data_IF_794085888634
#
_entry.id   IF_794085888634
#
_cell.length_a   1.000
_cell.length_b   1.000
_cell.length_c   1.000
_cell.angle_alpha   90.00
_cell.angle_beta   90.00
_cell.angle_gamma   90.00
#
_symmetry.space_group_name_H-M   'P 1'
#
loop_
_entity.id
_entity.type
_entity.pdbx_description
1 polymer ?
#
# COMPACT_ATOMS: atom_id res chain seq x y z
N UNK A 1 -4.76 14.61 6.77
CA UNK A 1 -4.79 15.54 7.81
C UNK A 1 -4.87 14.14 9.06
N UNK A 2 -4.63 14.93 10.34
CA UNK A 2 -5.38 14.46 11.26
C UNK A 2 -6.09 15.44 12.12
N UNK A 3 -7.64 14.68 12.42
CA UNK A 3 -8.61 15.94 13.07
C UNK A 3 -9.21 14.66 14.12
N UNK A 4 -9.89 15.60 15.12
CA UNK A 4 -10.74 15.12 16.12
C UNK A 4 -10.17 13.23 16.34
N UNK A 5 -9.06 13.59 16.75
CA UNK A 5 -8.14 12.49 17.70
C UNK A 5 -8.50 11.88 19.03
N UNK A 6 -8.99 12.89 19.59
CA UNK A 6 -8.95 12.90 21.36
C UNK A 6 -10.85 12.07 21.77
N UNK A 7 -11.23 11.51 21.32
CA UNK A 7 -12.72 11.19 21.29
C UNK A 7 -13.09 9.38 21.61
N UNK A 8 -13.76 8.89 22.39
CA UNK A 8 -14.12 7.80 23.06
C UNK A 8 -14.09 6.97 21.67
N UNK A 9 -14.42 7.42 20.36
CA UNK A 9 -14.80 5.84 19.58
C UNK A 9 -13.43 4.73 19.51
N UNK A 10 -14.01 3.67 19.04
CA UNK A 10 -12.89 2.64 19.07
C UNK A 10 -12.00 2.27 17.78
N UNK A 11 -12.60 2.74 16.42
CA UNK A 11 -11.50 2.69 15.26
C UNK A 11 -11.79 3.78 14.89
N UNK A 12 -10.54 3.99 14.50
CA UNK A 12 -10.25 4.93 13.35
C UNK A 12 -11.31 5.27 11.82
N UNK A 13 -11.05 6.45 11.65
CA UNK A 13 -12.40 6.66 10.53
C UNK A 13 -11.26 7.02 9.71
N UNK A 14 -11.05 6.50 8.06
CA UNK A 14 -10.23 6.76 7.34
C UNK A 14 -11.13 7.49 6.25
N UNK A 15 -11.36 9.59 5.44
CA UNK A 15 -11.81 9.51 4.59
C UNK A 15 -10.42 9.65 3.52
N UNK A 16 -11.34 9.06 2.11
CA UNK A 16 -10.59 8.88 1.22
C UNK A 16 -10.02 10.14 0.75
N UNK A 17 -8.79 10.08 -0.26
CA UNK A 17 -8.58 11.13 -1.07
C UNK A 17 -10.11 11.18 -2.22
N UNK A 18 -9.65 12.49 -3.09
CA UNK A 18 -10.46 12.90 -3.81
C UNK A 18 -10.34 11.64 -5.31
N UNK A 19 -9.26 10.94 -5.33
CA UNK A 19 -8.97 10.01 -6.09
C UNK A 19 -9.14 8.53 -6.12
N UNK A 20 -9.31 8.70 -4.66
CA UNK A 20 -9.84 7.28 -3.91
C UNK A 20 -8.70 6.45 -4.35
N UNK A 21 -7.50 6.60 -4.73
CA UNK A 21 -6.44 5.50 -5.53
C UNK A 21 -5.14 5.75 -4.94
N UNK A 22 -4.63 6.58 -4.18
CA UNK A 22 -3.41 6.79 -3.73
C UNK A 22 -2.83 5.88 -2.64
N UNK A 23 -1.77 5.75 -2.89
CA UNK A 23 -1.05 4.74 -1.66
C UNK A 23 -1.99 4.75 -0.48
N UNK A 24 -2.26 5.73 0.02
CA UNK A 24 -2.57 5.42 1.24
C UNK A 24 -4.32 5.07 1.27
N UNK A 25 -5.13 5.49 1.10
CA UNK A 25 -6.09 5.13 0.09
C UNK A 25 -6.44 3.53 -0.09
N UNK A 26 -5.43 3.08 -1.04
CA UNK A 26 -5.01 1.81 -0.88
C UNK A 26 -5.17 1.17 -0.03
N UNK A 27 -4.00 1.30 1.10
CA UNK A 27 -3.47 0.45 2.42
C UNK A 27 -4.88 1.01 3.32
N UNK A 28 -5.57 2.06 3.50
CA UNK A 28 -6.39 1.94 4.35
C UNK A 28 -8.12 0.90 4.25
N UNK A 29 -8.10 1.14 2.82
CA UNK A 29 -8.97 0.31 1.95
C UNK A 29 -8.94 -1.10 2.36
N UNK A 30 -7.55 -1.77 2.35
CA UNK A 30 -7.21 -3.47 2.82
C UNK A 30 -7.41 -3.46 3.72
N UNK A 31 -7.09 -2.28 5.03
CA UNK A 31 -7.49 -2.45 6.84
C UNK A 31 -9.14 -2.69 6.98
N UNK A 32 -9.91 -1.62 5.97
CA UNK A 32 -10.95 -2.35 6.27
C UNK A 32 -12.06 -3.31 5.57
N UNK A 33 -11.59 -4.09 4.89
CA UNK A 33 -11.86 -5.32 4.19
C UNK A 33 -12.00 -6.26 5.44
N UNK A 34 -10.59 -6.09 6.57
CA UNK A 34 -10.77 -6.76 8.14
C UNK A 34 -10.99 -6.00 9.03
N UNK A 35 -12.03 -5.13 8.61
CA UNK A 35 -12.95 -4.45 9.78
C UNK A 35 -12.24 -3.80 10.79
N UNK A 36 -10.53 -3.25 10.65
CA UNK A 36 -9.91 -2.66 11.66
C UNK A 36 -9.91 -0.88 11.91
N UNK A 37 -10.88 -0.56 10.70
CA UNK A 37 -11.01 1.25 10.18
C UNK A 37 -12.48 1.29 9.77
N UNK A 38 -12.95 2.23 9.32
CA UNK A 38 -14.00 2.71 9.10
C UNK A 38 -13.89 3.86 7.74
N UNK A 39 -14.31 3.66 6.83
CA UNK A 39 -14.04 4.34 5.22
C UNK A 39 -14.95 5.48 5.14
N UNK A 40 -14.36 6.35 5.06
CA UNK A 40 -15.62 7.34 4.56
C UNK A 40 -14.86 7.85 2.85
N UNK A 41 -16.09 8.47 1.80
CA UNK A 41 -15.94 8.84 0.63
C UNK A 41 -15.60 10.28 1.09
N UNK A 42 -14.58 10.65 -0.22
CA UNK A 42 -14.32 12.05 0.02
C UNK A 42 -15.49 12.97 -0.60
N UNK A 43 -15.48 14.57 0.38
CA UNK A 43 -16.95 15.32 -0.58
C UNK A 43 -16.61 16.41 0.06
N UNK A 44 -16.81 17.06 -1.25
CA UNK A 44 -16.39 18.81 -1.39
C UNK A 44 -16.86 19.47 -0.26
N UNK A 45 -18.30 18.79 0.15
CA UNK A 45 -19.23 19.68 1.08
C UNK A 45 -18.81 19.81 2.39
N UNK A 46 -18.12 18.84 3.46
CA UNK A 46 -17.54 19.03 4.40
C UNK A 46 -16.47 18.19 4.66
N UNK A 47 -15.55 18.89 5.17
CA UNK A 47 -13.75 18.46 5.84
C UNK A 47 -13.41 19.70 6.50
N UNK A 48 -12.10 19.23 6.88
CA UNK A 48 -10.92 19.81 6.88
C UNK A 48 -9.86 20.66 5.88
N UNK A 49 -8.79 20.39 6.22
CA UNK A 49 -7.46 21.02 5.11
C UNK A 49 -7.25 20.27 3.92
N UNK A 50 -8.01 18.89 4.08
CA UNK A 50 -7.49 17.81 2.77
C UNK A 50 -8.58 18.40 1.50
N UNK A 51 -9.83 19.34 2.05
CA UNK A 51 -10.00 20.00 0.93
C UNK A 51 -9.52 20.77 0.19
N UNK A 52 -8.76 21.50 0.73
CA UNK A 52 -7.64 22.49 0.24
C UNK A 52 -6.90 21.83 -0.70
N UNK A 53 -5.92 20.81 -0.52
CA UNK A 53 -4.99 20.27 -1.12
C UNK A 53 -5.89 19.37 -2.37
N UNK A 54 -7.07 18.83 -2.09
CA UNK A 54 -7.75 18.34 -3.08
C UNK A 54 -8.83 19.40 -4.36
N UNK A 55 -7.99 20.21 -4.11
CA UNK A 55 -8.67 20.99 -5.10
C UNK A 55 -8.55 21.45 -6.09
N UNK A 56 -9.08 21.93 -6.93
CA UNK A 56 -8.53 21.98 -8.78
C UNK A 56 -7.70 22.68 -8.82
N UNK A 57 -6.27 22.16 -9.35
CA UNK A 57 -5.02 22.79 -10.01
C UNK A 57 -3.86 22.45 -9.26
N UNK A 58 -4.38 22.33 -7.16
CA UNK A 58 -3.60 21.60 -6.65
C UNK A 58 -3.58 20.34 -6.74
N UNK A 59 -4.96 19.54 -6.80
CA UNK A 59 -5.10 17.98 -6.69
C UNK A 59 -4.73 17.18 -6.05
N UNK A 60 -4.00 17.43 -5.34
CA UNK A 60 -2.81 16.57 -4.24
C UNK A 60 -3.39 15.45 -3.43
N UNK A 61 -3.76 14.78 -3.66
CA UNK A 61 -4.27 13.09 -3.03
C UNK A 61 -4.11 13.30 -1.21
N UNK A 62 -4.88 14.40 -0.43
CA UNK A 62 -4.63 14.41 0.79
C UNK A 62 -5.87 13.24 1.43
N UNK A 63 -5.76 12.90 2.06
CA UNK A 63 -6.78 12.17 2.89
C UNK A 63 -6.59 12.52 4.60
N UNK A 64 -7.79 12.41 5.26
CA UNK A 64 -8.20 12.59 6.25
C UNK A 64 -8.17 11.23 7.16
N UNK A 65 -7.78 11.34 8.46
CA UNK A 65 -7.51 10.25 9.93
C UNK A 65 -8.86 11.05 10.91
N UNK A 66 -9.56 10.35 11.39
CA UNK A 66 -10.36 11.00 12.66
C UNK A 66 -10.33 9.97 13.63
N UNK A 67 -10.60 10.28 15.13
CA UNK A 67 -11.50 8.98 16.02
C UNK A 67 -12.84 9.28 16.18
N UNK A 68 -13.12 10.53 16.00
CA UNK A 68 -14.27 10.99 15.88
C UNK A 68 -14.78 11.53 15.02
N UNK A 69 -15.86 11.62 14.09
CA UNK A 69 -16.27 12.23 12.90
C UNK A 69 -17.07 13.67 13.63
N UNK A 70 -16.49 14.86 13.03
CA UNK A 70 -17.06 15.83 13.32
C UNK A 70 -18.48 15.76 12.35
N UNK A 71 -19.71 16.45 13.87
CA UNK A 71 -20.91 16.71 13.76
C UNK A 71 -21.52 15.34 13.98
N UNK A 72 -20.69 14.50 14.39
CA UNK A 72 -21.07 13.09 14.66
C UNK A 72 -21.39 13.25 16.04
N UNK A 73 -21.08 14.22 16.70
CA UNK A 73 -20.77 14.50 18.25
C UNK A 73 -21.28 15.45 18.75
N UNK A 74 -21.74 15.49 20.06
CA UNK A 74 -22.61 16.83 20.03
C UNK A 74 -21.77 17.88 20.80
N UNK A 75 -20.49 17.98 21.22
CA UNK A 75 -19.50 18.69 22.18
C UNK A 75 -18.40 19.24 20.87
N UNK A 76 -18.78 19.18 19.51
CA UNK A 76 -18.17 19.26 18.50
C UNK A 76 -18.16 21.06 18.07
N UNK A 77 -17.35 21.88 18.42
CA UNK A 77 -17.31 23.62 18.06
C UNK A 77 -18.23 23.95 19.44
N UNK A 78 -18.29 23.34 20.49
CA UNK A 78 -19.18 24.19 21.68
C UNK A 78 -18.44 24.02 22.99
N UNK A 79 -18.56 24.68 23.57
CA UNK A 79 -17.58 24.48 25.38
C UNK A 79 -17.63 23.55 26.31
N UNK A 80 -18.18 22.06 25.69
CA UNK A 80 -18.50 21.33 25.87
C UNK A 80 -17.07 19.97 25.49
N UNK A 81 -16.18 20.47 24.42
CA UNK A 81 -15.45 20.30 24.10
C UNK A 81 -13.96 20.46 24.79
N UNK A 82 -13.74 20.24 25.78
CA UNK A 82 -13.05 20.55 26.69
C UNK A 82 -12.34 18.98 27.34
N UNK A 83 -11.67 19.36 28.65
CA UNK A 83 -10.90 18.18 29.05
C UNK A 83 -11.59 17.01 29.56
N UNK A 84 -12.80 17.35 29.67
CA UNK A 84 -14.09 16.36 30.73
C UNK A 84 -14.19 15.30 29.36
N UNK A 85 -14.56 15.81 28.08
CA UNK A 85 -14.64 14.64 26.99
C UNK A 85 -13.36 13.96 26.54
N UNK A 86 -12.13 14.95 26.49
CA UNK A 86 -10.74 14.00 26.36
C UNK A 86 -10.08 13.13 27.01
N UNK A 87 -9.88 11.95 26.46
CA UNK A 87 -9.63 10.61 27.06
C UNK A 87 -8.28 10.71 26.55
N UNK A 88 -7.22 10.83 27.75
CA UNK A 88 -5.94 11.00 27.54
C UNK A 88 -5.40 9.66 27.47
N UNK A 89 -5.51 8.59 27.48
CA UNK A 89 -5.33 7.06 27.40
C UNK A 89 -5.70 6.86 26.05
N UNK A 90 -7.32 7.19 25.71
CA UNK A 90 -7.31 6.59 24.54
C UNK A 90 -7.05 7.65 23.61
N UNK A 91 -6.35 8.79 23.70
CA UNK A 91 -5.69 9.33 22.02
C UNK A 91 -4.30 9.23 22.67
N UNK A 92 -3.54 8.66 23.48
CA UNK A 92 -2.57 7.75 23.25
C UNK A 92 -2.19 6.82 22.79
N UNK A 93 -3.33 5.79 22.43
CA UNK A 93 -3.85 4.49 21.86
C UNK A 93 -3.51 5.08 20.32
N UNK A 94 -4.55 6.20 20.53
CA UNK A 94 -4.75 6.23 18.68
C UNK A 94 -3.31 6.89 18.15
N UNK A 95 -2.81 7.93 18.52
CA UNK A 95 -1.66 8.04 18.26
C UNK A 95 -0.61 7.46 18.17
N UNK A 96 -0.57 6.37 18.85
CA UNK A 96 0.36 4.78 18.25
C UNK A 96 0.15 4.34 17.39
N UNK A 97 -1.27 4.03 17.11
CA UNK A 97 -2.36 3.27 16.17
C UNK A 97 -1.96 3.93 14.76
N UNK A 98 -1.47 5.51 14.61
CA UNK A 98 -1.76 5.97 13.50
C UNK A 98 -0.18 5.95 13.08
N UNK A 99 0.37 6.45 14.05
CA UNK A 99 1.91 5.95 14.15
C UNK A 99 2.30 4.75 13.50
N UNK A 100 1.92 3.53 13.97
CA UNK A 100 2.24 2.54 13.72
C UNK A 100 1.77 1.97 11.85
N UNK A 101 0.45 2.81 11.85
CA UNK A 101 0.06 2.72 10.20
C UNK A 101 0.94 3.73 9.21
N UNK A 102 1.39 4.54 9.89
CA UNK A 102 2.57 5.35 9.13
C UNK A 102 3.91 4.69 8.57
N UNK A 103 4.45 4.20 9.60
CA UNK A 103 5.44 3.51 9.39
C UNK A 103 5.39 2.13 8.87
N UNK A 104 4.18 1.46 8.71
CA UNK A 104 3.88 0.67 7.76
C UNK A 104 3.85 0.68 6.51
N UNK A 105 3.22 1.97 5.88
CA UNK A 105 3.47 3.03 4.98
C UNK A 105 4.66 3.52 4.36
N UNK A 106 5.51 3.99 5.24
CA UNK A 106 6.92 3.98 5.01
C UNK A 106 8.21 3.22 4.78
N UNK A 107 7.45 2.04 5.73
CA UNK A 107 8.54 0.75 5.29
C UNK A 107 7.99 -0.23 3.90
N UNK A 108 6.63 0.02 2.96
CA UNK A 108 6.50 -0.29 2.04
C UNK A 108 7.05 0.19 0.91
N UNK A 109 7.41 -1.45 -0.07
CA UNK A 109 8.25 -0.87 -0.99
C UNK A 109 7.42 -0.53 -2.58
N UNK A 110 7.49 0.36 -3.03
CA UNK A 110 6.78 0.49 -4.78
C UNK A 110 8.30 0.39 -5.55
N UNK A 111 7.86 -0.41 -6.91
CA UNK A 111 8.36 -0.29 -8.02
C UNK A 111 7.81 0.33 -9.17
N UNK A 112 8.53 0.83 -9.82
CA UNK A 112 7.86 0.85 -11.47
C UNK A 112 9.20 0.36 -12.36
N UNK A 113 8.29 -0.40 -13.76
CA UNK A 113 8.60 -0.97 -14.71
C UNK A 113 9.26 -0.05 -15.38
N UNK A 114 11.08 -0.14 -15.88
CA UNK A 114 11.63 0.58 -16.81
C UNK A 114 11.51 0.58 -17.95
N UNK A 115 10.61 -0.49 -18.86
CA UNK A 115 10.87 -1.09 -19.73
C UNK A 115 10.14 -0.11 -20.82
N UNK A 116 8.98 0.56 -20.32
CA UNK A 116 7.38 1.56 -20.78
C UNK A 116 6.46 0.50 -21.53
N UNK A 117 6.71 0.03 -22.71
CA UNK A 117 5.42 -1.01 -23.28
C UNK A 117 5.32 -2.48 -23.79
N UNK A 118 4.70 -3.08 -23.52
CA UNK A 118 4.60 -4.44 -24.10
C UNK A 118 5.56 -4.83 -23.11
N UNK A 119 5.60 -7.05 -23.40
CA UNK A 119 6.29 -7.68 -22.61
C UNK A 119 7.78 -7.90 -22.89
N UNK A 120 8.74 -8.18 -21.91
CA UNK A 120 9.97 -7.93 -21.99
C UNK A 120 10.44 -9.31 -22.61
N UNK A 121 11.40 -9.27 -23.75
CA UNK A 121 11.76 -10.50 -23.73
C UNK A 121 12.64 -11.04 -23.19
N UNK A 122 12.49 -12.49 -22.18
CA UNK A 122 12.87 -12.31 -21.38
C UNK A 122 14.24 -13.24 -21.90
N UNK A 123 13.99 -13.87 -22.32
CA UNK A 123 15.15 -14.73 -22.93
C UNK A 123 16.46 -14.06 -23.41
N UNK A 124 16.31 -12.77 -24.58
CA UNK A 124 17.92 -12.18 -24.56
C UNK A 124 18.47 -11.48 -23.45
N UNK A 125 17.77 -12.10 -21.86
CA UNK A 125 18.73 -11.26 -20.81
C UNK A 125 18.96 -12.99 -20.18
N UNK A 126 18.83 -13.79 -20.14
CA UNK A 126 19.01 -15.26 -19.62
C UNK A 126 18.03 -14.81 -18.48
N UNK A 127 16.91 -14.38 -18.86
CA UNK A 127 15.77 -14.18 -17.45
C UNK A 127 14.82 -15.17 -17.86
N UNK A 128 14.62 -16.25 -18.97
CA UNK A 128 13.69 -16.96 -19.41
C UNK A 128 14.44 -18.19 -18.87
N UNK A 129 14.03 -19.58 -17.97
CA UNK A 129 14.45 -21.02 -18.31
C UNK A 129 14.43 -21.66 -19.27
N UNK A 130 15.92 -21.80 -20.10
CA UNK A 130 15.36 -22.66 -21.21
C UNK A 130 15.47 -23.93 -20.61
N UNK A 131 13.91 -24.23 -21.36
CA UNK A 131 13.61 -25.71 -21.31
C UNK A 131 14.91 -27.35 -21.42
N UNK A 132 15.74 -26.49 -22.53
CA UNK A 132 16.51 -27.19 -23.08
C UNK A 132 18.04 -26.86 -22.86
N UNK A 133 18.12 -26.48 -21.43
CA UNK A 133 19.86 -26.27 -20.86
C UNK A 133 20.14 -27.56 -20.93
N UNK A 134 21.58 -28.21 -20.74
CA UNK A 134 22.19 -29.37 -20.24
C UNK A 134 22.15 -29.26 -18.94
N UNK A 135 22.27 -28.46 -18.22
CA UNK A 135 21.85 -28.58 -16.48
C UNK A 135 20.11 -28.71 -16.39
N UNK A 136 19.29 -28.36 -17.40
CA UNK A 136 17.85 -29.19 -17.19
C UNK A 136 17.84 -30.93 -17.89
N UNK A 137 18.67 -31.32 -18.67
CA UNK A 137 18.72 -32.85 -18.53
C UNK A 137 19.41 -33.30 -17.73
N UNK A 138 20.45 -33.01 -16.87
CA UNK A 138 21.78 -33.77 -15.98
C UNK A 138 20.23 -33.37 -14.26
N UNK A 139 19.98 -32.88 -14.29
CA UNK A 139 19.25 -32.62 -12.97
C UNK A 139 17.08 -32.92 -13.55
N UNK A 140 16.67 -34.15 -13.63
CA UNK A 140 15.85 -34.59 -13.76
C UNK A 140 14.87 -35.07 -12.24
N UNK A 141 15.43 -34.15 -11.34
CA UNK A 141 14.70 -33.60 -10.44
C UNK A 141 13.30 -32.46 -10.45
N UNK A 142 12.35 -33.05 -10.13
CA UNK A 142 10.85 -32.03 -10.14
C UNK A 142 11.05 -30.78 -9.59
N UNK A 143 12.09 -30.78 -8.62
CA UNK A 143 12.65 -29.99 -8.07
C UNK A 143 12.96 -28.36 -8.51
N UNK A 144 13.76 -28.68 -9.57
CA UNK A 144 14.75 -27.96 -10.45
C UNK A 144 13.89 -27.03 -11.65
N UNK A 145 13.27 -27.63 -11.63
CA UNK A 145 11.74 -27.58 -12.78
C UNK A 145 10.69 -26.62 -12.05
N UNK A 146 10.15 -26.58 -10.88
CA UNK A 146 9.21 -25.71 -10.01
C UNK A 146 10.20 -24.41 -9.62
N UNK A 147 10.93 -24.76 -9.19
CA UNK A 147 12.38 -23.73 -8.99
C UNK A 147 11.69 -22.67 -10.20
N UNK A 148 12.66 -22.88 -10.84
CA UNK A 148 12.27 -22.17 -12.35
C UNK A 148 11.35 -21.55 -13.00
N UNK A 149 9.96 -22.55 -12.48
CA UNK A 149 8.85 -21.87 -12.97
C UNK A 149 8.14 -20.97 -11.78
N UNK A 150 8.78 -21.05 -10.56
CA UNK A 150 8.54 -20.47 -9.46
C UNK A 150 9.25 -18.83 -9.80
N UNK A 151 10.55 -18.69 -10.18
CA UNK A 151 11.11 -17.62 -10.69
C UNK A 151 10.34 -16.99 -11.72
N UNK A 152 10.27 -17.62 -13.10
CA UNK A 152 9.14 -16.77 -14.18
C UNK A 152 8.24 -16.29 -14.10
N UNK A 153 7.14 -17.31 -13.04
CA UNK A 153 5.92 -16.73 -12.59
C UNK A 153 6.33 -15.42 -11.44
N UNK A 154 7.77 -15.48 -10.98
CA UNK A 154 7.78 -14.27 -9.57
C UNK A 154 8.06 -13.14 -11.15
N UNK A 155 9.36 -13.14 -11.55
CA UNK A 155 9.35 -12.53 -12.44
C UNK A 155 8.38 -11.35 -13.21
N UNK A 156 7.52 -12.18 -14.01
CA UNK A 156 6.56 -11.88 -14.97
C UNK A 156 5.61 -10.87 -14.05
N UNK A 157 5.16 -11.20 -12.56
CA UNK A 157 4.11 -10.82 -12.14
C UNK A 157 4.95 -9.19 -11.66
N UNK A 158 6.34 -9.29 -11.23
CA UNK A 158 6.87 -8.35 -10.83
C UNK A 158 7.06 -7.14 -11.82
N UNK A 159 7.23 -7.83 -13.28
CA UNK A 159 7.43 -6.78 -14.44
C UNK A 159 5.78 -6.14 -14.45
N UNK A 160 4.51 -6.99 -14.33
CA UNK A 160 3.01 -6.23 -14.62
C UNK A 160 3.15 -5.69 -13.49
N UNK A 161 3.20 -6.17 -12.39
CA UNK A 161 2.27 -4.96 -11.07
C UNK A 161 3.76 -3.89 -10.16
N UNK A 162 4.78 -3.92 -10.99
CA UNK A 162 5.61 -2.59 -10.65
C UNK A 162 5.08 -1.10 -11.36
N UNK A 163 4.27 -1.22 -11.30
CA UNK A 163 3.06 0.00 -11.76
C UNK A 163 3.34 1.73 -11.33
N UNK A 164 4.16 1.33 -9.88
CA UNK A 164 3.79 2.70 -8.97
C UNK A 164 2.59 2.45 -7.58
N UNK A 165 2.02 1.48 -7.70
CA UNK A 165 0.48 1.53 -7.33
C UNK A 165 0.58 0.29 -6.64
N UNK A 166 1.12 -0.93 -6.77
CA UNK A 166 1.10 -2.00 -5.84
C UNK A 166 2.22 -1.98 -5.33
N UNK A 167 2.43 -2.70 -3.71
CA UNK A 167 3.84 -2.64 -3.11
C UNK A 167 4.08 -4.16 -3.12
N UNK A 168 5.69 -4.40 -2.99
CA UNK A 168 5.66 -5.54 -2.62
C UNK A 168 5.08 -6.51 -1.86
N UNK A 169 4.42 -5.97 -1.29
CA UNK A 169 3.79 -7.16 -0.15
C UNK A 169 2.36 -7.41 -0.85
N UNK A 170 1.60 -6.36 -1.48
CA UNK A 170 0.40 -6.68 -2.92
C UNK A 170 0.92 -8.09 -3.62
N UNK A 171 2.20 -7.49 -4.16
CA UNK A 171 2.61 -8.40 -5.63
C UNK A 171 3.02 -9.59 -4.61
N UNK A 172 3.62 -9.75 -3.62
CA UNK A 172 3.93 -11.21 -2.95
C UNK A 172 2.94 -12.16 -2.49
N UNK A 173 1.64 -11.06 -2.23
CA UNK A 173 0.27 -12.28 -1.14
C UNK A 173 -0.41 -12.31 -2.93
N UNK A 174 -0.12 -12.45 -3.69
CA UNK A 174 -1.19 -12.01 -5.23
C UNK A 174 -0.07 -13.17 -6.00
N UNK A 175 0.95 -13.92 -5.44
CA UNK A 175 1.77 -14.73 -5.96
C UNK A 175 1.69 -16.22 -4.91
N UNK A 176 1.26 -15.49 -3.64
CA UNK A 176 1.49 -16.61 -2.74
C UNK A 176 2.72 -16.98 -2.33
N UNK A 177 3.62 -16.00 -2.18
CA UNK A 177 5.07 -16.42 -1.93
C UNK A 177 5.53 -15.39 -1.14
N UNK A 178 6.22 -15.72 -0.22
CA UNK A 178 7.12 -15.58 0.50
C UNK A 178 8.01 -13.96 0.09
N UNK A 179 7.94 -12.82 1.14
CA UNK A 179 7.94 -11.71 0.46
C UNK A 179 9.74 -11.74 0.58
N UNK A 180 10.73 -12.63 1.38
CA UNK A 180 12.01 -12.25 1.04
C UNK A 180 12.12 -12.99 -0.17
N UNK A 181 11.58 -13.87 -0.44
CA UNK A 181 11.92 -14.58 -1.73
C UNK A 181 11.66 -13.36 -2.77
N UNK A 182 10.43 -12.97 -3.06
CA UNK A 182 10.23 -11.75 -4.06
C UNK A 182 10.80 -10.82 -3.48
N UNK A 183 11.89 -10.24 -2.53
CA UNK A 183 12.89 -9.45 -3.13
C UNK A 183 14.21 -9.61 -3.20
N UNK A 184 14.61 -11.65 -3.35
CA UNK A 184 15.51 -12.04 -4.38
C UNK A 184 15.61 -11.64 -5.11
N UNK A 185 14.08 -11.57 -6.40
CA UNK A 185 14.04 -11.48 -7.71
C UNK A 185 13.71 -9.99 -8.09
N UNK A 186 13.76 -9.62 -7.22
CA UNK A 186 13.64 -8.08 -7.14
C UNK A 186 15.13 -7.09 -7.10
N UNK A 187 16.01 -7.62 -6.38
CA UNK A 187 16.89 -7.33 -7.00
C UNK A 187 17.74 -8.02 -8.11
N UNK A 188 17.33 -8.86 -8.52
CA UNK A 188 18.16 -9.17 -10.30
C UNK A 188 17.31 -8.51 -11.27
N UNK A 189 16.03 -8.15 -10.81
CA UNK A 189 15.28 -7.28 -11.88
C UNK A 189 16.03 -5.81 -12.11
N UNK A 190 16.23 -5.26 -10.66
CA UNK A 190 17.43 -3.77 -10.63
C UNK A 190 18.69 -3.97 -11.13
N UNK A 191 19.35 -4.86 -10.51
CA UNK A 191 20.65 -5.04 -11.08
C UNK A 191 20.26 -5.18 -13.06
N UNK A 192 19.01 -5.92 -13.50
CA UNK A 192 19.44 -5.81 -14.79
C UNK A 192 18.42 -4.35 -15.44
N UNK A 193 18.19 -3.46 -14.55
CA UNK A 193 17.93 -2.20 -14.69
C UNK A 193 15.90 -2.14 -15.22
N UNK A 194 15.46 -3.31 -15.12
CA UNK A 194 14.06 -3.82 -15.55
C UNK A 194 12.90 -2.69 -14.48
N UNK A 195 12.97 -3.11 -13.19
CA UNK A 195 12.38 -2.11 -12.18
C UNK A 195 13.41 -1.50 -11.73
N UNK A 196 12.32 -0.14 -11.15
CA UNK A 196 13.30 0.96 -10.12
C UNK A 196 12.33 0.79 -8.61
N UNK A 197 13.12 1.50 -8.12
CA UNK A 197 12.25 1.67 -6.43
C UNK A 197 12.02 3.33 -6.93
N UNK A 198 10.92 3.52 -6.41
CA UNK A 198 10.19 4.58 -6.31
C UNK A 198 10.59 5.82 -5.00
#
# INVERSE_FOLDING_TARGET
VLTCSGGNKTKLNFKLSKSSDSVIDKYFLNLNKIRKVNIRQFTAFGGSDERQFNSPKINMPISQISKTVYGEHKEYHTSLDNKEFLNFKEFYKTCNEIFNHVMEIDRSEYYYNSIGFGELFLSKRNLYPTINSEETRVNKSNDGLEDKNRMQKTIMYLLNYSDSKHSLKDIAARLDEDLDYVKKIVKILTKNKLIQKL
#
